data_IF_126392144054
#
_entry.id   IF_126392144054
#
_cell.length_a   1.000
_cell.length_b   1.000
_cell.length_c   1.000
_cell.angle_alpha   90.00
_cell.angle_beta   90.00
_cell.angle_gamma   90.00
#
_symmetry.space_group_name_H-M   'P 1'
#
loop_
_entity.id
_entity.type
_entity.pdbx_description
1 polymer ?
#
# COMPACT_ATOMS: atom_id res chain seq x y z
N UNK A 1 0.76 13.40 2.68
CA UNK A 1 1.35 11.92 2.41
C UNK A 1 2.47 12.12 1.78
N UNK A 2 3.72 12.14 2.39
CA UNK A 2 4.79 12.39 1.76
C UNK A 2 5.39 11.35 1.50
N UNK A 3 5.71 10.53 -0.03
CA UNK A 3 6.57 9.72 -0.37
C UNK A 3 7.95 10.04 -0.79
N UNK A 4 8.37 10.09 0.57
CA UNK A 4 10.09 10.01 -0.22
C UNK A 4 10.88 9.09 -0.20
N UNK A 5 12.02 10.03 -0.97
CA UNK A 5 12.64 8.57 -0.99
C UNK A 5 13.41 7.77 -0.18
N UNK A 6 13.30 6.16 -0.57
CA UNK A 6 13.57 5.58 0.53
C UNK A 6 12.38 4.81 1.29
N UNK A 7 11.02 5.53 1.33
CA UNK A 7 10.30 5.07 2.26
C UNK A 7 9.44 3.95 1.22
N UNK A 8 8.59 3.10 1.92
CA UNK A 8 7.92 2.31 1.30
C UNK A 8 6.31 2.38 1.00
N UNK A 9 5.55 1.81 0.03
CA UNK A 9 4.09 2.17 -0.19
C UNK A 9 3.47 0.94 -0.33
N UNK A 10 2.09 0.20 -0.05
CA UNK A 10 1.70 -0.74 -0.48
C UNK A 10 0.82 0.05 -1.71
N UNK A 11 1.65 -0.68 -2.70
CA UNK A 11 0.52 -0.31 -4.44
C UNK A 11 0.14 -2.04 -5.20
N UNK A 12 -0.65 -1.80 -6.17
CA UNK A 12 -0.66 -2.93 -6.85
C UNK A 12 0.69 -3.16 -7.67
N UNK A 13 1.54 -4.30 -8.14
CA UNK A 13 2.76 -4.05 -9.00
C UNK A 13 1.99 -3.95 -10.64
N UNK A 14 2.01 -3.06 -11.23
CA UNK A 14 1.49 -3.66 -12.89
C UNK A 14 2.83 -4.29 -13.58
N UNK A 15 3.48 -5.15 -12.69
CA UNK A 15 4.43 -6.26 -13.85
C UNK A 15 3.73 -7.62 -12.96
N UNK A 16 3.55 -7.84 -12.06
CA UNK A 16 2.94 -9.18 -11.39
C UNK A 16 2.06 -9.01 -10.93
N UNK A 17 1.44 -8.17 -10.57
CA UNK A 17 -0.16 -7.55 -10.41
C UNK A 17 -0.23 -7.82 -8.59
N UNK A 18 0.53 -7.78 -7.83
CA UNK A 18 0.79 -8.41 -6.46
C UNK A 18 0.55 -6.61 -5.61
N UNK A 19 -0.53 -7.24 -4.68
CA UNK A 19 -0.25 -5.96 -3.69
C UNK A 19 0.75 -6.15 -2.71
N UNK A 20 1.76 -4.96 -2.63
CA UNK A 20 3.03 -5.65 -2.13
C UNK A 20 3.95 -4.32 -2.08
N UNK A 21 4.65 -4.25 -1.15
CA UNK A 21 5.01 -3.05 -0.62
C UNK A 21 6.38 -2.32 -1.66
N UNK A 22 6.27 -1.46 -2.41
CA UNK A 22 6.89 -0.83 -3.38
C UNK A 22 7.98 0.39 -2.54
N UNK A 23 9.29 0.24 -2.64
CA UNK A 23 10.40 1.12 -2.54
C UNK A 23 10.39 2.46 -3.34
N UNK A 24 10.14 3.44 -3.08
CA UNK A 24 10.03 4.93 -3.84
C UNK A 24 11.97 4.80 -3.78
N UNK A 25 12.08 4.97 -4.95
CA UNK A 25 13.80 5.35 -5.70
C UNK A 25 14.10 6.51 -5.96
N UNK A 26 13.09 7.37 -6.48
CA UNK A 26 13.11 8.59 -7.45
C UNK A 26 11.92 9.07 -7.35
N UNK A 27 11.73 10.87 -7.46
CA UNK A 27 10.37 11.59 -8.24
C UNK A 27 10.75 12.84 -8.71
N UNK A 28 10.02 13.15 -9.49
CA UNK A 28 10.51 14.44 -10.74
C UNK A 28 8.95 15.09 -10.51
N UNK A 29 8.57 15.94 -9.53
CA UNK A 29 7.47 16.84 -9.41
C UNK A 29 6.13 15.13 -9.22
N UNK A 30 5.22 15.46 -9.80
CA UNK A 30 3.97 14.26 -9.32
C UNK A 30 4.24 12.97 -9.69
N UNK A 31 5.71 12.96 -10.21
CA UNK A 31 5.77 11.35 -11.08
C UNK A 31 6.81 10.28 -10.18
N UNK A 32 6.74 9.57 -9.74
CA UNK A 32 7.52 8.64 -8.47
C UNK A 32 8.01 7.25 -9.83
N UNK A 33 9.02 7.33 -9.29
CA UNK A 33 9.63 5.85 -9.22
C UNK A 33 9.86 4.69 -8.49
N UNK A 34 8.96 3.81 -8.38
CA UNK A 34 8.71 3.05 -7.64
C UNK A 34 9.22 1.40 -7.96
N UNK A 35 9.77 0.65 -6.75
CA UNK A 35 10.43 -0.71 -6.99
C UNK A 35 9.87 -1.91 -5.97
N UNK A 36 8.94 -3.15 -6.77
CA UNK A 36 8.53 -3.73 -6.05
C UNK A 36 9.54 -4.87 -5.23
N UNK A 37 8.97 -4.84 -4.11
CA UNK A 37 9.26 -5.93 -2.93
C UNK A 37 9.81 -7.44 -3.19
N UNK A 38 8.57 -7.77 -4.50
CA UNK A 38 8.18 -8.98 -4.99
C UNK A 38 8.83 -9.61 -5.56
N UNK A 39 8.58 -9.24 -7.05
CA UNK A 39 9.28 -9.37 -8.66
C UNK A 39 10.93 -7.92 -8.67
N UNK A 40 10.66 -7.30 -8.01
CA UNK A 40 12.21 -6.20 -8.19
C UNK A 40 12.35 -5.72 -9.44
N UNK A 41 11.32 -5.76 -9.27
CA UNK A 41 10.72 -4.79 -11.24
C UNK A 41 10.56 -3.13 -11.01
N UNK A 42 10.82 -2.23 -11.92
CA UNK A 42 10.61 -1.25 -11.51
C UNK A 42 9.51 -0.65 -12.53
N UNK A 43 8.66 0.40 -12.09
CA UNK A 43 7.68 1.11 -12.23
C UNK A 43 7.69 2.92 -12.34
N UNK A 44 7.07 3.41 -13.05
CA UNK A 44 6.45 4.88 -13.15
C UNK A 44 4.89 4.89 -13.01
N UNK A 45 4.72 6.10 -11.77
CA UNK A 45 3.72 6.14 -11.38
C UNK A 45 3.14 7.33 -10.60
N UNK A 46 2.26 8.14 -11.29
CA UNK A 46 1.70 9.34 -10.62
C UNK A 46 1.65 9.44 -9.22
N UNK A 47 1.89 10.30 -8.73
CA UNK A 47 1.70 10.96 -7.02
C UNK A 47 -0.08 10.39 -6.71
N UNK A 48 -1.27 10.80 -7.83
CA UNK A 48 -2.53 10.79 -7.55
C UNK A 48 -3.03 9.15 -7.31
N UNK A 49 -1.87 8.39 -7.88
CA UNK A 49 -2.54 7.31 -7.99
C UNK A 49 -2.10 6.55 -6.99
N UNK A 50 -0.95 6.86 -6.65
CA UNK A 50 -0.08 6.36 -5.28
C UNK A 50 -0.97 6.49 -4.32
N UNK A 51 -1.62 7.54 -4.00
CA UNK A 51 -2.64 8.33 -2.44
C UNK A 51 -3.67 7.88 -2.94
N UNK A 52 -4.41 7.60 -4.21
CA UNK A 52 -6.40 7.08 -3.95
C UNK A 52 -5.73 5.61 -3.55
N UNK A 53 -4.36 5.02 -3.93
CA UNK A 53 -4.25 3.17 -3.64
C UNK A 53 -3.58 3.36 -2.05
N UNK A 54 -3.26 4.13 -1.69
CA UNK A 54 -2.94 4.45 -0.19
C UNK A 54 -4.51 4.25 0.74
N UNK A 55 -4.96 5.74 0.26
CA UNK A 55 -6.26 5.46 1.01
C UNK A 55 -7.37 4.42 0.75
N UNK A 56 -7.16 3.92 0.02
CA UNK A 56 -8.23 2.41 -0.12
C UNK A 56 -7.09 1.65 0.70
N UNK A 57 -5.92 1.28 0.37
CA UNK A 57 -6.05 0.59 1.54
C UNK A 57 -5.52 0.74 2.85
N UNK A 58 -5.73 1.76 3.54
CA UNK A 58 -5.81 2.23 4.97
C UNK A 58 -7.36 1.81 5.17
N UNK A 59 -8.24 1.73 4.64
CA UNK A 59 -9.81 1.90 4.24
C UNK A 59 -9.47 -0.05 4.84
N UNK A 60 -9.48 -0.33 3.72
CA UNK A 60 -9.43 -1.80 3.50
C UNK A 60 -9.14 -2.71 5.14
N UNK A 61 -7.54 -2.25 5.28
CA UNK A 61 -6.60 -2.66 6.79
C UNK A 61 -7.68 -2.29 7.63
N UNK A 62 -8.29 -0.84 7.83
CA UNK A 62 -9.22 -0.63 8.98
C UNK A 62 -10.33 -1.84 9.29
N UNK A 63 -11.01 -2.02 8.21
CA UNK A 63 -12.32 -2.75 8.19
C UNK A 63 -11.92 -4.25 8.72
N UNK A 64 -10.67 -4.86 7.89
CA UNK A 64 -10.01 -5.79 8.65
C UNK A 64 -10.12 -6.10 9.91
N UNK A 65 -8.92 -5.07 11.08
CA UNK A 65 -8.87 -5.17 11.94
C UNK A 65 -9.98 -4.63 12.72
N UNK A 66 -11.24 -4.30 12.31
CA UNK A 66 -12.47 -3.92 13.10
C UNK A 66 -12.85 -5.00 12.85
N UNK A 67 -12.59 -5.84 12.17
CA UNK A 67 -14.04 -7.31 12.16
C UNK A 67 -13.26 -8.08 13.12
N UNK A 68 -12.41 -8.07 13.10
CA UNK A 68 -11.19 -8.86 14.05
C UNK A 68 -11.18 -8.48 15.62
N UNK A 69 -11.72 -7.19 16.33
CA UNK A 69 -11.76 -6.79 17.53
C UNK A 69 -13.31 -7.51 17.62
N UNK A 70 -13.93 -7.20 16.73
CA UNK A 70 -15.63 -7.47 17.24
C UNK A 70 -15.82 -9.32 17.21
N UNK A 71 -14.85 -10.17 16.42
CA UNK A 71 -14.90 -11.27 16.82
C UNK A 71 -14.37 -12.16 18.02
N UNK A 72 -13.19 -11.22 18.71
CA UNK A 72 -12.17 -10.99 19.56
C UNK A 72 -12.88 -11.49 20.86
N UNK A 73 -14.37 -10.50 21.02
CA UNK A 73 -15.29 -10.05 22.66
C UNK A 73 -16.30 -10.70 22.48
N UNK A 74 -16.29 -12.12 21.56
CA UNK A 74 -17.28 -12.62 21.43
C UNK A 74 -17.89 -14.18 21.62
N UNK A 75 -16.82 -14.72 22.54
CA UNK A 75 -16.40 -15.57 22.38
C UNK A 75 -16.37 -16.43 24.13
N UNK A 76 -16.06 -15.48 25.22
CA UNK A 76 -16.11 -16.20 26.71
C UNK A 76 -17.61 -15.66 27.46
N UNK A 77 -18.53 -15.88 27.28
CA UNK A 77 -19.96 -16.15 27.89
C UNK A 77 -21.07 -17.35 27.14
N UNK A 78 -20.35 -18.77 27.73
CA UNK A 78 -21.38 -19.65 27.99
C UNK A 78 -21.20 -20.79 28.35
#
# INVERSE_FOLDING_TARGET
MDFDIGSTRIFNCPLCGVDTPHSIRAHNGDIYGIVCTNCSSGAIVHELDLRIYQLKWEEELREILDSLVEQSFGSDDD
#
